data_IF_956778985363
#
_entry.id   IF_956778985363
#
_cell.length_a   1.000
_cell.length_b   1.000
_cell.length_c   1.000
_cell.angle_alpha   90.00
_cell.angle_beta   90.00
_cell.angle_gamma   90.00
#
_symmetry.space_group_name_H-M   'P 1'
#
loop_
_entity.id
_entity.type
_entity.pdbx_description
1 polymer ?
#
# COMPACT_ATOMS: atom_id res chain seq x y z
N UNK A 1 3.06 -9.43 24.15
CA UNK A 1 2.93 -8.58 23.20
C UNK A 1 1.48 -8.16 22.81
N UNK A 2 1.27 -6.86 22.57
CA UNK A 2 -0.23 -6.68 21.94
C UNK A 2 -0.25 -7.38 20.71
N UNK A 3 -1.55 -7.67 20.04
CA UNK A 3 -1.95 -7.97 18.49
C UNK A 3 -1.92 -7.37 17.37
N UNK A 4 -1.69 -5.84 17.54
CA UNK A 4 -0.74 -4.87 16.83
C UNK A 4 0.19 -5.43 16.65
N UNK A 5 0.88 -5.35 17.64
CA UNK A 5 2.58 -5.05 17.85
C UNK A 5 2.93 -6.21 16.99
N UNK A 6 2.18 -7.60 17.73
CA UNK A 6 2.86 -9.08 16.88
C UNK A 6 2.20 -8.94 15.67
N UNK A 7 1.55 -8.36 15.00
CA UNK A 7 1.27 -8.35 13.42
C UNK A 7 2.40 -7.59 13.04
N UNK A 8 3.09 -6.28 13.37
CA UNK A 8 3.92 -5.26 12.27
C UNK A 8 5.48 -6.36 12.48
N UNK A 9 5.54 -7.01 13.78
CA UNK A 9 6.74 -7.76 13.73
C UNK A 9 6.51 -9.09 13.26
N UNK A 10 5.33 -9.80 12.61
CA UNK A 10 5.39 -10.86 11.19
C UNK A 10 5.38 -9.98 9.93
N UNK A 11 4.51 -8.51 9.92
CA UNK A 11 4.13 -8.24 8.31
C UNK A 11 6.26 -7.78 8.22
N UNK A 12 6.78 -7.41 8.78
CA UNK A 12 7.56 -6.78 8.37
C UNK A 12 8.91 -7.96 7.60
N UNK A 13 9.24 -8.96 8.35
CA UNK A 13 9.96 -9.65 7.44
C UNK A 13 9.22 -10.33 6.26
N UNK A 14 7.96 -10.61 6.78
CA UNK A 14 7.13 -11.11 5.71
C UNK A 14 6.83 -10.44 4.06
N UNK A 15 6.88 -9.07 4.23
CA UNK A 15 6.69 -8.02 3.49
C UNK A 15 8.53 -7.54 2.61
N UNK A 16 9.39 -8.04 3.58
CA UNK A 16 10.90 -7.73 3.14
C UNK A 16 11.54 -9.11 2.11
N UNK A 17 10.77 -10.24 2.79
CA UNK A 17 11.54 -11.93 2.01
C UNK A 17 10.20 -11.87 0.47
N UNK A 18 9.06 -10.91 0.84
CA UNK A 18 8.22 -10.78 -0.13
C UNK A 18 8.65 -10.02 -1.34
N UNK A 19 9.76 -8.85 -0.71
CA UNK A 19 10.50 -7.72 -2.03
C UNK A 19 11.35 -8.76 -2.50
N UNK A 20 12.28 -9.43 -1.51
CA UNK A 20 13.61 -9.99 -2.11
C UNK A 20 13.04 -11.62 -3.25
N UNK A 21 12.20 -12.13 -2.91
CA UNK A 21 11.66 -13.28 -3.77
C UNK A 21 10.73 -12.47 -5.10
N UNK A 22 10.08 -11.03 -5.12
CA UNK A 22 9.67 -10.69 -6.06
C UNK A 22 8.30 -10.75 -6.04
N UNK A 23 7.88 -11.38 -4.72
CA UNK A 23 6.35 -11.57 -4.66
C UNK A 23 5.79 -9.65 -4.03
N UNK A 24 5.88 -8.78 -5.17
CA UNK A 24 5.60 -7.56 -5.00
C UNK A 24 3.96 -7.68 -4.37
N UNK A 25 2.74 -8.60 -4.87
CA UNK A 25 1.50 -8.70 -4.80
C UNK A 25 1.24 -8.74 -3.16
N UNK A 26 2.25 -8.79 -1.87
CA UNK A 26 1.88 -8.50 -0.63
C UNK A 26 1.83 -7.18 -0.51
N UNK A 27 3.09 -6.34 -0.95
CA UNK A 27 3.01 -4.73 -0.91
C UNK A 27 1.32 -4.13 -1.19
N UNK A 28 0.92 -4.77 -2.65
CA UNK A 28 -0.45 -4.21 -3.17
C UNK A 28 -0.95 -3.98 -2.36
N UNK A 29 -1.09 -5.91 -1.71
CA UNK A 29 -2.15 -5.67 -0.43
C UNK A 29 -2.03 -4.98 0.82
N UNK A 30 -0.82 -4.80 0.92
CA UNK A 30 -0.53 -3.11 2.45
C UNK A 30 -0.88 -2.26 1.45
N UNK A 31 -0.56 -1.56 0.83
CA UNK A 31 -1.28 0.09 -0.08
C UNK A 31 -2.73 -0.37 0.27
N UNK A 32 -3.73 -1.35 -0.31
CA UNK A 32 -5.19 -1.21 -0.14
C UNK A 32 -5.32 -1.40 1.21
N UNK A 33 -4.45 -2.12 2.01
CA UNK A 33 -4.97 -1.98 3.32
C UNK A 33 -5.07 -0.49 4.15
N UNK A 34 -3.95 0.50 3.84
CA UNK A 34 -3.91 1.10 4.35
C UNK A 34 -4.78 2.50 3.69
N UNK A 35 -4.98 2.35 2.24
CA UNK A 35 -6.30 3.05 1.78
C UNK A 35 -7.68 3.52 2.97
N UNK A 36 -8.10 2.22 3.92
CA UNK A 36 -9.38 2.48 4.80
C UNK A 36 -9.12 3.28 5.35
N UNK A 37 -7.65 2.59 6.69
CA UNK A 37 -7.57 3.91 7.48
C UNK A 37 -7.30 5.32 7.16
N UNK A 38 -6.69 5.80 6.00
CA UNK A 38 -6.41 6.72 5.79
C UNK A 38 -7.27 8.01 5.22
N UNK A 39 -8.79 6.89 4.90
CA UNK A 39 -9.99 7.96 4.30
C UNK A 39 -10.58 7.81 5.35
N UNK A 40 -10.41 7.00 6.59
CA UNK A 40 -11.49 7.15 7.42
C UNK A 40 -10.59 8.15 8.99
N UNK A 41 -9.16 8.18 8.26
CA UNK A 41 -8.84 9.06 9.28
C UNK A 41 -8.75 10.77 8.49
N UNK A 42 -8.33 10.68 7.51
CA UNK A 42 -8.27 12.07 6.51
C UNK A 42 -6.81 11.86 6.88
N UNK A 43 -5.79 11.52 6.87
CA UNK A 43 -4.45 11.22 6.82
C UNK A 43 -3.85 10.50 6.14
N UNK A 44 -3.04 10.64 5.29
CA UNK A 44 -2.06 9.45 4.22
C UNK A 44 -0.58 9.98 4.41
N UNK A 45 0.15 9.06 4.19
CA UNK A 45 1.38 9.18 4.46
C UNK A 45 1.89 9.18 3.05
N UNK A 46 2.86 10.67 3.04
CA UNK A 46 3.97 10.94 1.28
C UNK A 46 5.05 11.02 1.52
N UNK A 47 5.58 12.41 1.66
CA UNK A 47 7.11 12.39 2.40
C UNK A 47 6.89 13.00 3.80
N UNK A 48 6.01 13.35 3.63
CA UNK A 48 5.34 14.51 5.34
C UNK A 48 3.65 13.61 5.42
N UNK A 49 3.39 13.49 6.55
CA UNK A 49 1.77 13.29 6.84
C UNK A 49 0.54 14.46 6.07
N UNK A 50 -0.17 14.09 5.03
CA UNK A 50 -1.05 15.29 4.64
C UNK A 50 -2.20 14.87 5.25
N UNK A 51 -2.73 16.27 5.49
CA UNK A 51 -4.30 15.83 5.98
C UNK A 51 -5.48 16.41 5.35
N UNK A 52 -6.45 15.90 4.84
CA UNK A 52 -7.30 16.14 4.04
C UNK A 52 -8.29 17.16 4.09
N UNK A 53 -7.84 18.30 5.48
CA UNK A 53 -8.61 19.04 5.70
C UNK A 53 -7.30 20.34 5.27
N UNK A 54 -6.43 20.02 5.82
CA UNK A 54 -5.23 20.96 5.25
C UNK A 54 -5.08 21.07 3.33
N UNK A 55 -4.99 20.03 2.99
CA UNK A 55 -4.48 20.07 1.36
C UNK A 55 -5.21 18.73 0.85
N UNK A 56 -6.90 19.18 0.31
CA UNK A 56 -7.54 17.79 -0.18
C UNK A 56 -7.02 17.13 -1.46
N UNK A 57 -5.97 17.82 -1.90
CA UNK A 57 -6.60 17.77 -3.46
C UNK A 57 -4.93 16.79 -3.51
N UNK A 58 -3.85 17.33 -2.89
CA UNK A 58 -2.83 16.28 -2.61
C UNK A 58 -3.49 14.96 -1.62
N UNK A 59 -4.11 15.30 -0.76
CA UNK A 59 -4.51 13.92 -0.02
C UNK A 59 -4.82 12.93 -0.74
N UNK A 60 -6.35 12.98 -2.17
CA UNK A 60 -6.92 12.35 -2.53
C UNK A 60 -5.97 11.67 -4.14
N UNK A 61 -4.81 12.99 -4.55
CA UNK A 61 -3.85 12.33 -5.24
C UNK A 61 -3.50 11.12 -4.73
N UNK A 62 -2.59 11.28 -3.89
CA UNK A 62 -1.90 10.30 -2.97
C UNK A 62 -2.84 8.90 -2.58
N UNK A 63 -4.05 9.03 -2.11
CA UNK A 63 -4.63 8.08 -1.79
C UNK A 63 -5.15 7.30 -3.13
N UNK A 64 -5.25 7.63 -4.05
CA UNK A 64 -5.24 7.39 -5.80
C UNK A 64 -4.30 6.55 -5.82
N UNK A 65 -2.90 7.41 -5.76
CA UNK A 65 -1.58 6.46 -6.53
C UNK A 65 -1.77 5.20 -5.64
N UNK A 66 -1.62 5.40 -4.00
CA UNK A 66 -1.73 3.97 -3.21
C UNK A 66 -2.71 3.16 -3.63
N UNK A 67 -3.93 3.33 -4.27
CA UNK A 67 -4.72 2.19 -4.96
C UNK A 67 -4.22 1.82 -6.35
N UNK A 68 -3.70 2.65 -6.82
CA UNK A 68 -3.61 2.10 -8.46
C UNK A 68 -2.13 1.31 -8.40
N UNK A 69 -1.25 1.76 -7.43
CA UNK A 69 -0.15 0.83 -7.12
C UNK A 69 -0.33 0.05 -6.32
N UNK A 70 -1.09 -0.49 -5.78
CA UNK A 70 -1.62 -1.31 -4.72
C UNK A 70 -2.83 -2.70 -5.48
N UNK A 71 -3.30 -2.01 -6.60
CA UNK A 71 -4.05 -3.38 -7.54
C UNK A 71 -2.94 -3.47 -8.41
N UNK A 72 -2.11 -2.26 -9.14
CA UNK A 72 -1.33 -3.42 -10.51
C UNK A 72 -0.25 -4.03 -9.73
N UNK A 73 0.05 -3.80 -8.46
CA UNK A 73 1.09 -5.12 -8.53
C UNK A 73 0.38 -6.48 -7.93
N UNK A 74 -1.01 -6.56 -7.73
CA UNK A 74 -1.64 -7.64 -7.51
C UNK A 74 -2.02 -7.75 -8.91
N UNK A 75 -2.64 -7.35 -9.98
CA UNK A 75 -3.31 -7.71 -11.13
C UNK A 75 -1.68 -8.02 -11.89
N UNK A 76 -0.40 -7.66 -11.80
CA UNK A 76 0.46 -8.00 -12.36
C UNK A 76 0.98 -9.52 -11.54
N UNK A 77 1.00 -9.91 -10.63
CA UNK A 77 0.76 -11.48 -10.27
C UNK A 77 -0.08 -11.89 -10.56
N UNK A 78 -1.60 -11.72 -11.16
CA UNK A 78 -2.73 -12.67 -11.24
C UNK A 78 -2.50 -12.68 -12.89
N UNK A 79 -1.78 -11.70 -13.48
CA UNK A 79 -2.15 -11.13 -15.34
C UNK A 79 -0.05 -11.50 -15.21
N UNK A 80 -0.21 -12.75 -15.28
CA UNK A 80 1.95 -12.44 -15.86
C UNK A 80 1.97 -11.64 -17.28
N UNK A 81 1.64 -12.22 -18.09
CA UNK A 81 1.41 -11.97 -19.71
C UNK A 81 1.37 -10.07 -19.93
N UNK A 82 0.76 -9.92 -18.88
CA UNK A 82 0.74 -8.23 -19.23
C UNK A 82 1.45 -7.35 -18.23
N UNK A 83 2.22 -7.96 -17.16
CA UNK A 83 2.91 -7.63 -15.88
C UNK A 83 3.89 -6.53 -16.83
N UNK A 84 4.34 -6.41 -17.60
CA UNK A 84 5.16 -5.17 -18.46
C UNK A 84 4.60 -4.08 -18.59
N UNK A 85 3.32 -3.91 -18.77
CA UNK A 85 2.22 -2.64 -18.83
C UNK A 85 2.10 -2.28 -17.37
N UNK A 86 2.17 -3.02 -16.41
CA UNK A 86 1.41 -3.36 -15.12
C UNK A 86 2.63 -2.73 -13.65
N UNK A 87 3.65 -3.09 -14.36
CA UNK A 87 5.01 -2.71 -13.13
C UNK A 87 6.22 -2.31 -13.92
#
# INVERSE_FOLDING_TARGET
MSRTRLINYLALPVLLAGAVLGYYWLWGLLFLWWLVPSVMTGQTALVFDIQRDEDPVLFWAVVIIWALFGAMMIAASLFPAYSIWLV
#
